data_IF_899795612339
#
_entry.id   IF_899795612339
#
_cell.length_a   1.000
_cell.length_b   1.000
_cell.length_c   1.000
_cell.angle_alpha   90.00
_cell.angle_beta   90.00
_cell.angle_gamma   90.00
#
_symmetry.space_group_name_H-M   'P 1'
#
loop_
_entity.id
_entity.type
_entity.pdbx_description
1 polymer ?
#
# COMPACT_ATOMS: atom_id res chain seq x y z
N UNK A 1 -23.08 -25.08 -48.20
CA UNK A 1 -22.42 -25.62 -46.56
C UNK A 1 -21.09 -24.91 -45.80
N UNK A 2 -21.08 -24.33 -44.99
CA UNK A 2 -19.86 -23.60 -44.75
C UNK A 2 -18.93 -24.59 -44.30
N UNK A 3 -17.17 -24.36 -44.36
CA UNK A 3 -16.61 -25.23 -44.02
C UNK A 3 -16.01 -25.20 -42.12
N UNK A 4 -15.48 -26.14 -41.81
CA UNK A 4 -15.48 -26.65 -40.45
C UNK A 4 -14.25 -25.63 -40.01
N UNK A 5 -13.48 -25.26 -39.17
CA UNK A 5 -12.54 -25.33 -38.23
C UNK A 5 -11.58 -26.54 -38.83
N UNK A 6 -10.29 -26.25 -39.02
CA UNK A 6 -9.16 -27.30 -39.23
C UNK A 6 -8.66 -27.40 -40.60
N UNK A 7 -8.44 -28.41 -41.24
CA UNK A 7 -7.57 -28.91 -42.56
C UNK A 7 -8.50 -29.16 -43.72
N UNK A 8 -8.90 -28.76 -44.63
CA UNK A 8 -9.52 -29.35 -45.93
C UNK A 8 -8.74 -29.39 -46.97
N UNK A 9 -9.05 -30.90 -47.75
CA UNK A 9 -8.06 -30.96 -48.44
C UNK A 9 -9.12 -30.60 -49.82
N UNK A 10 -8.42 -29.59 -50.92
CA UNK A 10 -8.80 -29.74 -52.53
C UNK A 10 -8.48 -30.03 -53.20
N UNK A 11 -9.21 -30.75 -54.26
CA UNK A 11 -8.79 -31.77 -55.31
C UNK A 11 -9.23 -31.24 -56.30
N UNK A 12 -8.43 -31.18 -57.86
CA UNK A 12 -9.05 -31.16 -58.79
C UNK A 12 -8.61 -31.79 -59.67
N UNK A 13 -9.78 -32.09 -60.49
CA UNK A 13 -9.46 -33.21 -61.55
C UNK A 13 -9.67 -32.80 -62.93
N UNK A 14 -9.30 -33.16 -63.96
CA UNK A 14 -9.39 -32.65 -65.26
C UNK A 14 -9.30 -34.36 -65.93
N UNK A 15 -9.89 -33.90 -67.14
CA UNK A 15 -10.98 -35.04 -67.86
C UNK A 15 -10.32 -34.55 -69.20
N UNK A 16 -9.21 -35.07 -70.32
CA UNK A 16 -9.56 -34.89 -71.51
C UNK A 16 -10.33 -35.52 -72.54
N UNK A 17 -10.58 -35.23 -73.46
CA UNK A 17 -11.21 -36.25 -74.44
C UNK A 17 -11.23 -37.46 -74.83
N UNK A 18 -10.10 -37.64 -74.81
CA UNK A 18 -9.57 -39.19 -74.69
C UNK A 18 -9.69 -39.79 -73.33
N UNK A 19 -10.01 -39.49 -72.54
CA UNK A 19 -10.71 -39.69 -71.22
C UNK A 19 -9.29 -40.20 -70.15
N UNK A 20 -8.21 -39.01 -70.80
CA UNK A 20 -7.33 -39.36 -69.71
C UNK A 20 -7.40 -38.59 -68.67
N UNK A 21 -6.89 -38.87 -66.76
CA UNK A 21 -7.13 -37.97 -66.21
C UNK A 21 -5.86 -37.62 -65.37
N UNK A 22 -6.05 -36.30 -65.23
CA UNK A 22 -5.43 -35.94 -64.14
C UNK A 22 -6.08 -35.07 -62.85
N UNK A 23 -5.04 -35.47 -61.90
CA UNK A 23 -5.66 -35.05 -60.33
C UNK A 23 -4.39 -33.94 -59.66
N UNK A 24 -5.13 -33.26 -58.41
CA UNK A 24 -3.55 -32.03 -58.59
C UNK A 24 -4.83 -31.72 -56.61
N UNK A 25 -4.46 -31.83 -55.77
CA UNK A 25 -4.77 -31.41 -54.19
C UNK A 25 -3.88 -30.29 -53.95
N UNK A 26 -4.65 -29.42 -53.13
CA UNK A 26 -3.88 -28.08 -52.61
C UNK A 26 -4.95 -28.45 -50.76
N UNK A 27 -3.99 -28.40 -49.78
CA UNK A 27 -4.62 -28.05 -48.36
C UNK A 27 -4.83 -26.85 -48.12
N UNK A 28 -6.25 -26.09 -47.61
CA UNK A 28 -6.60 -25.10 -46.81
C UNK A 28 -6.80 -25.24 -45.07
N UNK A 29 -6.37 -24.47 -44.39
CA UNK A 29 -7.10 -24.76 -43.07
C UNK A 29 -7.87 -23.26 -43.00
N UNK A 30 -9.06 -24.39 -42.34
CA UNK A 30 -10.05 -22.84 -42.04
C UNK A 30 -9.88 -22.59 -40.25
N UNK A 31 -9.27 -21.41 -40.05
CA UNK A 31 -10.04 -20.92 -38.42
C UNK A 31 -10.64 -19.98 -38.19
N UNK A 32 -11.95 -20.24 -37.15
CA UNK A 32 -12.71 -19.01 -36.89
C UNK A 32 -12.88 -18.52 -36.04
N UNK A 33 -12.20 -19.36 -34.93
CA UNK A 33 -11.57 -19.30 -33.53
C UNK A 33 -11.60 -18.09 -33.00
N UNK A 34 -11.90 -17.14 -32.67
CA UNK A 34 -10.81 -16.09 -32.04
C UNK A 34 -10.44 -16.23 -30.69
N UNK A 35 -9.34 -15.76 -30.36
CA UNK A 35 -8.99 -15.92 -28.54
C UNK A 35 -9.59 -15.11 -27.37
N UNK A 36 -10.18 -16.06 -26.35
CA UNK A 36 -10.17 -14.92 -25.21
C UNK A 36 -9.48 -14.31 -24.38
N UNK A 37 -9.54 -13.60 -24.22
CA UNK A 37 -8.80 -12.54 -23.19
C UNK A 37 -9.20 -11.92 -21.79
N UNK A 38 -8.70 -11.46 -20.76
CA UNK A 38 -9.16 -11.32 -20.04
C UNK A 38 -8.06 -10.23 -19.37
N UNK A 39 -8.36 -9.08 -18.94
CA UNK A 39 -7.62 -8.06 -17.66
C UNK A 39 -7.55 -8.26 -16.63
N UNK A 40 -6.92 -8.27 -16.30
CA UNK A 40 -6.77 -8.59 -13.81
C UNK A 40 -7.52 -7.09 -13.97
N UNK A 41 -8.17 -7.05 -12.70
CA UNK A 41 -8.85 -5.79 -12.13
C UNK A 41 -7.58 -4.52 -11.55
N UNK A 42 -7.36 -3.68 -12.08
CA UNK A 42 -6.40 -2.97 -11.14
C UNK A 42 -6.81 -1.71 -10.11
N UNK A 43 -6.66 -1.95 -8.42
CA UNK A 43 -6.28 -0.74 -8.38
C UNK A 43 -4.69 -0.47 -7.43
N UNK A 44 -4.41 0.60 -8.16
CA UNK A 44 -2.96 0.88 -7.87
C UNK A 44 -3.02 1.82 -7.25
N UNK A 45 -1.72 2.44 -6.68
CA UNK A 45 -0.60 3.63 -6.01
C UNK A 45 -0.01 4.05 -6.62
N UNK A 46 0.49 3.55 -7.92
CA UNK A 46 1.21 3.98 -9.25
C UNK A 46 0.57 4.23 -10.13
N UNK A 47 1.28 5.36 -11.00
CA UNK A 47 0.54 6.52 -11.90
C UNK A 47 0.82 5.46 -13.39
N UNK A 48 1.96 4.49 -13.23
CA UNK A 48 2.32 3.83 -14.54
C UNK A 48 2.14 2.17 -14.54
N UNK A 49 1.04 1.40 -13.68
CA UNK A 49 1.28 -0.03 -13.36
C UNK A 49 1.65 -0.77 -14.38
N UNK A 50 2.25 -1.91 -14.30
CA UNK A 50 2.01 -2.98 -14.78
C UNK A 50 0.45 -3.55 -15.68
N UNK A 51 -0.03 -3.58 -16.35
CA UNK A 51 -1.44 -4.64 -17.09
C UNK A 51 -0.90 -6.22 -17.09
N UNK A 52 -1.76 -6.76 -16.44
CA UNK A 52 -2.00 -8.20 -16.75
C UNK A 52 -3.08 -9.02 -17.11
N UNK A 53 -2.75 -9.95 -17.57
CA UNK A 53 -4.23 -11.15 -17.52
C UNK A 53 -4.02 -12.18 -18.71
N UNK A 54 -5.45 -12.76 -18.85
CA UNK A 54 -4.72 -14.13 -19.54
C UNK A 54 -5.22 -14.05 -21.15
N UNK A 55 -4.89 -15.04 -21.87
CA UNK A 55 -5.41 -14.85 -23.10
C UNK A 55 -5.10 -16.51 -23.56
N UNK A 56 -6.28 -17.07 -24.53
CA UNK A 56 -6.27 -18.67 -24.69
C UNK A 56 -5.41 -19.12 -25.62
N UNK A 57 -5.10 -17.95 -26.80
CA UNK A 57 -4.08 -18.48 -27.92
C UNK A 57 -2.68 -18.28 -27.60
N UNK A 58 -1.63 -18.73 -27.06
CA UNK A 58 -0.17 -18.67 -27.25
C UNK A 58 0.43 -17.79 -28.26
N UNK A 59 -0.26 -17.77 -29.50
CA UNK A 59 0.57 -16.85 -30.52
C UNK A 59 -0.01 -15.55 -30.64
N UNK A 60 -1.03 -15.45 -30.49
CA UNK A 60 -2.05 -14.48 -30.46
C UNK A 60 -1.07 -13.10 -29.86
N UNK A 61 -1.05 -11.96 -31.11
CA UNK A 61 -0.74 -10.55 -30.82
C UNK A 61 -1.35 -10.07 -30.21
N UNK A 62 -0.99 -9.52 -28.84
CA UNK A 62 -1.92 -8.40 -27.55
C UNK A 62 -1.16 -7.43 -27.73
N UNK A 63 -2.49 -6.65 -27.77
CA UNK A 63 -2.54 -5.03 -27.68
C UNK A 63 -3.39 -4.51 -26.64
N UNK A 64 -3.00 -4.07 -26.00
CA UNK A 64 -3.63 -3.00 -25.12
C UNK A 64 -4.10 -1.83 -25.03
N UNK A 65 -5.04 -0.89 -25.28
CA UNK A 65 -5.83 0.32 -25.60
C UNK A 65 -5.72 0.87 -24.32
N UNK A 66 -4.92 2.05 -23.93
CA UNK A 66 -5.69 3.02 -22.85
C UNK A 66 -5.91 4.30 -23.49
N UNK A 67 -6.87 5.21 -23.10
CA UNK A 67 -7.58 6.30 -23.30
C UNK A 67 -7.40 6.39 -25.09
N UNK A 68 -7.65 5.36 -25.85
CA UNK A 68 -7.52 5.75 -27.30
C UNK A 68 -6.50 5.33 -28.29
N UNK A 69 -5.13 4.77 -27.23
CA UNK A 69 -4.13 4.81 -27.45
C UNK A 69 -3.83 3.46 -27.66
N UNK A 70 -3.14 2.40 -28.69
CA UNK A 70 -2.56 1.34 -28.71
C UNK A 70 -0.99 0.83 -28.10
N UNK A 71 -0.74 0.13 -27.34
CA UNK A 71 0.14 -0.63 -26.13
C UNK A 71 0.35 -1.98 -26.67
N UNK A 72 1.58 -2.43 -27.61
CA UNK A 72 1.65 -3.68 -27.94
C UNK A 72 2.44 -4.44 -26.53
N UNK A 73 1.69 -5.65 -26.30
CA UNK A 73 1.94 -6.06 -25.13
C UNK A 73 2.20 -7.32 -25.11
N UNK A 74 3.00 -8.26 -24.33
CA UNK A 74 3.87 -9.74 -24.28
C UNK A 74 2.62 -10.31 -24.44
N UNK A 75 2.80 -11.69 -25.26
CA UNK A 75 1.61 -13.05 -24.88
C UNK A 75 3.32 -13.39 -24.40
N UNK A 76 2.76 -14.43 -23.10
CA UNK A 76 4.01 -15.18 -22.18
C UNK A 76 3.89 -16.08 -22.70
N UNK A 77 3.20 -16.69 -23.82
CA UNK A 77 2.88 -18.16 -24.21
C UNK A 77 2.35 -19.40 -23.27
N UNK A 78 2.25 -19.15 -22.19
CA UNK A 78 1.65 -20.05 -20.97
C UNK A 78 0.46 -19.53 -20.32
N UNK A 79 -0.84 -18.84 -21.29
CA UNK A 79 -1.81 -17.97 -21.13
C UNK A 79 -1.85 -17.24 -20.26
N UNK A 80 -0.69 -16.63 -20.28
CA UNK A 80 -1.31 -15.22 -19.67
C UNK A 80 -0.34 -14.21 -20.49
N UNK A 81 -0.43 -12.74 -20.57
CA UNK A 81 -0.44 -11.55 -21.20
C UNK A 81 0.08 -10.27 -20.29
N UNK A 82 1.29 -9.77 -20.29
CA UNK A 82 1.76 -8.53 -19.83
C UNK A 82 2.30 -7.38 -20.31
N UNK A 83 1.55 -6.41 -19.79
CA UNK A 83 2.04 -4.81 -20.37
C UNK A 83 3.04 -4.61 -19.01
N UNK A 84 4.55 -4.30 -19.43
CA UNK A 84 5.23 -4.05 -18.59
C UNK A 84 4.84 -3.08 -17.70
N UNK A 85 5.60 -2.80 -16.56
CA UNK A 85 5.47 -1.67 -15.81
C UNK A 85 6.69 -0.27 -16.20
N UNK A 86 5.54 0.30 -16.09
CA UNK A 86 6.32 2.33 -16.45
C UNK A 86 6.35 2.32 -17.81
N UNK A 87 5.48 0.98 -18.79
CA UNK A 87 5.48 1.33 -20.22
C UNK A 87 4.34 2.29 -20.74
N UNK A 88 3.76 2.72 -19.88
CA UNK A 88 2.25 3.89 -20.04
C UNK A 88 2.62 5.36 -19.67
N UNK A 89 2.62 6.00 -20.17
CA UNK A 89 2.83 7.35 -19.68
C UNK A 89 1.78 7.22 -18.32
N UNK A 90 2.13 8.42 -17.41
CA UNK A 90 1.59 9.08 -16.25
C UNK A 90 0.28 9.13 -16.51
N UNK A 91 -0.23 8.20 -15.99
CA UNK A 91 -1.92 8.43 -15.69
C UNK A 91 -2.35 9.23 -14.36
N UNK A 92 -3.39 10.48 -14.58
CA UNK A 92 -4.18 10.47 -13.73
C UNK A 92 -5.17 9.74 -12.57
N UNK A 93 -4.93 10.14 -11.26
CA UNK A 93 -5.76 9.30 -10.43
C UNK A 93 -6.95 9.69 -10.99
N UNK A 94 -7.85 8.39 -10.55
CA UNK A 94 -9.26 8.15 -11.37
C UNK A 94 -9.81 6.79 -11.93
N UNK A 95 -10.36 6.24 -12.40
CA UNK A 95 -11.01 5.38 -13.51
C UNK A 95 -10.06 5.55 -15.03
N UNK A 96 -9.43 4.40 -15.04
CA UNK A 96 -9.04 4.68 -16.69
C UNK A 96 -9.88 3.34 -17.00
N UNK A 97 -10.40 3.76 -18.50
CA UNK A 97 -10.87 2.46 -19.17
C UNK A 97 -10.37 1.99 -20.23
N UNK A 98 -10.02 0.54 -19.93
CA UNK A 98 -8.43 -0.26 -21.16
C UNK A 98 -9.65 -1.25 -21.82
N UNK A 99 -9.04 -0.88 -22.97
CA UNK A 99 -9.53 -1.95 -24.01
C UNK A 99 -8.15 -3.18 -24.43
N UNK A 100 -8.37 -4.44 -24.47
CA UNK A 100 -7.09 -5.30 -24.78
C UNK A 100 -7.92 -6.04 -25.73
N UNK A 101 -6.89 -6.57 -26.87
CA UNK A 101 -7.07 -6.64 -28.00
C UNK A 101 -6.61 -8.20 -27.85
N UNK A 102 -6.67 -9.48 -28.54
CA UNK A 102 -6.20 -10.40 -28.64
C UNK A 102 -6.10 -10.54 -30.63
N UNK A 103 -5.13 -10.96 -31.32
CA UNK A 103 -5.40 -11.09 -32.54
C UNK A 103 -4.67 -12.97 -32.71
N UNK A 104 -4.94 -13.56 -33.01
CA UNK A 104 -4.41 -15.09 -33.65
C UNK A 104 -3.67 -14.89 -34.97
N UNK A 105 -3.00 -15.90 -35.48
CA UNK A 105 -2.11 -16.09 -37.01
C UNK A 105 -3.50 -15.76 -38.12
N UNK A 106 -4.63 -16.31 -38.03
CA UNK A 106 -5.62 -16.50 -38.80
C UNK A 106 -6.21 -15.18 -39.03
N UNK A 107 -5.71 -14.44 -38.24
CA UNK A 107 -6.55 -12.42 -38.11
C UNK A 107 -8.27 -12.57 -37.17
N UNK A 108 -8.31 -13.74 -36.26
CA UNK A 108 -9.73 -13.51 -35.77
C UNK A 108 -9.24 -12.57 -34.29
N UNK A 109 -10.33 -12.45 -33.58
CA UNK A 109 -9.77 -10.83 -32.90
C UNK A 109 -11.00 -11.10 -31.89
N UNK A 110 -10.16 -11.66 -30.10
CA UNK A 110 -10.63 -11.43 -29.24
C UNK A 110 -10.38 -9.77 -28.57
N UNK A 111 -11.67 -9.55 -28.22
CA UNK A 111 -11.81 -7.70 -27.02
C UNK A 111 -12.05 -8.47 -25.66
N UNK A 112 -11.77 -7.86 -24.87
CA UNK A 112 -12.15 -7.31 -23.51
C UNK A 112 -12.08 -6.08 -23.09
N UNK A 113 -12.94 -5.54 -22.15
CA UNK A 113 -12.79 -3.97 -21.48
C UNK A 113 -12.86 -4.13 -20.34
N UNK A 114 -11.70 -3.24 -19.10
CA UNK A 114 -11.96 -3.23 -18.11
C UNK A 114 -11.34 -2.25 -18.04
N UNK A 115 -12.29 -1.53 -16.45
CA UNK A 115 -11.27 -0.42 -15.71
C UNK A 115 -10.24 -0.58 -14.59
N UNK A 116 -9.05 0.12 -14.91
CA UNK A 116 -7.96 0.07 -13.84
C UNK A 116 -8.39 1.71 -13.44
N UNK A 117 -7.92 1.70 -11.32
CA UNK A 117 -8.14 2.64 -11.16
C UNK A 117 -6.80 3.05 -10.44
N UNK A 118 -6.45 4.12 -10.91
CA UNK A 118 -5.24 4.77 -10.14
C UNK A 118 -5.91 5.77 -8.88
N UNK A 119 -4.72 5.55 -8.06
CA UNK A 119 -5.37 6.35 -6.83
C UNK A 119 -3.74 6.85 -5.84
N UNK A 120 -2.96 7.64 -6.58
CA UNK A 120 -1.46 8.08 -5.99
C UNK A 120 -1.86 9.29 -4.60
N UNK A 121 -3.17 9.82 -4.22
CA UNK A 121 -3.16 10.05 -3.24
C UNK A 121 -3.05 9.58 -1.55
N UNK A 122 -1.71 9.78 -1.02
CA UNK A 122 -1.49 9.37 0.07
C UNK A 122 -2.94 9.97 1.44
N UNK A 123 -3.30 9.41 2.12
CA UNK A 123 -4.03 9.62 3.22
C UNK A 123 -3.43 11.24 4.09
N UNK A 124 -4.11 12.06 4.74
CA UNK A 124 -3.13 13.01 5.31
C UNK A 124 -2.29 12.02 6.28
N UNK A 125 -1.50 12.50 7.33
CA UNK A 125 -0.69 12.20 8.33
C UNK A 125 -2.07 12.47 9.69
N UNK A 126 -1.98 11.27 10.53
CA UNK A 126 -2.56 11.57 11.99
C UNK A 126 -1.89 12.66 12.48
N UNK A 127 -2.71 13.34 12.42
CA UNK A 127 -2.34 14.84 14.07
C UNK A 127 -2.59 14.18 15.27
N UNK A 128 -1.48 14.61 16.02
CA UNK A 128 -1.17 14.61 17.62
C UNK A 128 -1.78 15.60 17.65
N UNK A 129 -2.51 15.74 19.06
CA UNK A 129 -2.62 16.84 19.81
C UNK A 129 -1.55 17.08 20.54
N UNK A 130 -0.72 18.15 20.48
CA UNK A 130 0.17 18.26 21.55
C UNK A 130 -0.40 17.96 23.17
N UNK A 131 0.22 17.12 23.78
CA UNK A 131 -0.33 16.99 25.17
C UNK A 131 -0.01 18.75 25.78
N UNK A 132 -1.25 19.07 25.96
CA UNK A 132 -1.48 20.18 26.76
C UNK A 132 -2.35 20.14 27.85
N UNK A 133 -2.56 21.28 29.05
CA UNK A 133 -3.31 21.37 29.91
C UNK A 133 -4.71 20.96 29.93
N UNK A 134 -5.02 21.00 28.83
CA UNK A 134 -6.32 20.77 28.50
C UNK A 134 -6.54 19.87 27.62
N UNK A 135 -5.27 18.66 27.23
CA UNK A 135 -5.81 17.46 26.88
C UNK A 135 -4.22 16.50 27.15
N UNK A 136 -4.78 16.02 28.38
CA UNK A 136 -3.71 15.56 29.23
C UNK A 136 -3.46 13.73 29.29
N UNK A 137 -2.86 13.21 28.82
CA UNK A 137 -2.67 11.42 29.06
C UNK A 137 -3.09 11.56 30.28
N UNK A 138 -3.66 11.37 31.22
CA UNK A 138 -4.28 10.68 32.62
C UNK A 138 -3.62 9.32 33.12
N UNK A 139 -2.55 9.15 34.13
CA UNK A 139 -2.74 7.75 35.17
C UNK A 139 -3.11 7.96 36.12
N UNK A 140 -4.23 6.67 36.24
CA UNK A 140 -4.28 7.03 38.01
C UNK A 140 -3.84 5.58 38.24
N UNK A 141 -3.53 5.69 40.14
CA UNK A 141 -2.94 4.76 40.76
C UNK A 141 -3.79 4.50 41.65
N UNK A 142 -4.92 3.23 41.92
CA UNK A 142 -5.41 3.27 43.51
C UNK A 142 -4.66 2.53 44.39
N UNK A 143 -4.70 2.81 45.54
CA UNK A 143 -4.35 1.31 46.66
C UNK A 143 -5.72 0.49 47.02
N UNK A 144 -5.42 -0.14 47.36
CA UNK A 144 -7.20 -1.02 47.93
C UNK A 144 -7.73 -0.46 49.47
N UNK A 145 -6.77 0.86 49.73
CA UNK A 145 -7.25 1.55 51.41
C UNK A 145 -8.03 2.40 50.40
N UNK A 146 -8.38 2.82 49.54
CA UNK A 146 -8.65 3.39 48.33
C UNK A 146 -8.21 5.03 48.33
N UNK A 147 -6.70 4.83 48.19
CA UNK A 147 -5.99 6.35 48.06
C UNK A 147 -5.56 6.28 46.55
N UNK A 148 -6.23 7.52 45.66
CA UNK A 148 -5.89 7.84 44.41
C UNK A 148 -4.86 8.52 44.16
N UNK A 149 -3.89 8.21 43.50
CA UNK A 149 -3.11 9.22 43.07
C UNK A 149 -3.43 9.51 41.39
N UNK A 150 -3.25 10.47 40.96
CA UNK A 150 -3.11 11.38 39.32
C UNK A 150 -1.95 11.67 38.55
N UNK A 151 -1.26 11.60 37.39
CA UNK A 151 -0.52 12.36 36.73
C UNK A 151 -0.75 12.33 35.72
N UNK A 152 -0.51 13.54 35.23
CA UNK A 152 -0.29 14.15 33.83
C UNK A 152 1.36 13.92 33.37
N UNK A 153 1.26 12.91 32.28
CA UNK A 153 2.57 12.56 31.76
C UNK A 153 3.29 14.35 30.79
N UNK A 154 3.73 15.28 31.42
CA UNK A 154 4.87 16.30 31.05
C UNK A 154 6.37 15.83 31.51
N UNK A 155 6.44 14.97 30.71
CA UNK A 155 8.09 14.52 31.00
C UNK A 155 8.31 15.81 31.38
N UNK A 156 9.16 16.13 32.19
CA UNK A 156 10.49 17.03 32.96
C UNK A 156 10.84 16.87 34.29
N UNK A 157 12.01 15.59 33.66
CA UNK A 157 13.05 15.04 35.35
C UNK A 157 13.74 16.42 36.03
N UNK A 158 13.08 16.45 37.43
CA UNK A 158 14.11 17.69 37.86
C UNK A 158 15.42 16.68 38.16
N UNK A 159 15.80 17.48 37.49
CA UNK A 159 17.74 16.80 38.07
C UNK A 159 18.71 18.16 38.71
N UNK A 160 17.78 19.28 39.66
CA UNK A 160 18.04 20.38 40.17
C UNK A 160 18.56 19.30 41.52
N UNK A 161 19.87 19.41 42.13
CA UNK A 161 19.75 19.30 43.88
C UNK A 161 19.66 20.20 44.68
N UNK A 162 19.31 20.00 45.82
CA UNK A 162 18.36 20.79 46.93
C UNK A 162 20.26 21.53 47.67
N UNK A 163 19.86 22.85 47.60
CA UNK A 163 21.45 24.20 48.49
C UNK A 163 20.86 24.22 49.80
N UNK A 164 21.68 23.86 50.52
CA UNK A 164 21.33 24.31 52.09
C UNK A 164 22.43 25.48 52.09
N UNK A 165 22.29 26.30 52.97
CA UNK A 165 22.93 27.45 53.54
C UNK A 165 22.52 27.66 54.99
N UNK A 166 23.83 27.65 55.64
CA UNK A 166 23.57 28.02 57.21
C UNK A 166 23.95 29.47 57.39
N UNK A 167 23.38 30.27 57.75
CA UNK A 167 23.88 31.48 58.17
C UNK A 167 24.30 31.29 59.77
N UNK A 168 25.48 31.36 60.13
CA UNK A 168 25.94 31.52 61.55
C UNK A 168 26.22 32.95 62.11
N UNK A 169 26.30 32.36 63.39
CA UNK A 169 27.27 33.20 64.33
C UNK A 169 26.30 33.90 65.89
N UNK A 170 26.87 32.77 66.52
CA UNK A 170 26.52 33.59 67.81
C UNK A 170 25.33 34.47 68.75
N UNK A 171 24.71 33.55 69.39
CA UNK A 171 23.39 34.10 70.51
C UNK A 171 23.92 33.20 71.56
N UNK A 172 23.54 33.96 72.73
CA UNK A 172 24.06 33.72 74.22
C UNK A 172 22.49 32.93 74.31
N UNK A 173 21.63 32.63 73.45
CA UNK A 173 19.96 32.17 73.47
C UNK A 173 20.06 30.81 73.36
N UNK A 174 19.69 30.31 74.74
CA UNK A 174 19.50 28.74 75.14
C UNK A 174 18.50 28.08 73.95
N UNK A 175 18.00 28.96 73.23
CA UNK A 175 16.53 28.15 72.15
C UNK A 175 17.33 29.44 71.09
N UNK A 176 17.91 28.82 69.96
CA UNK A 176 18.34 29.55 68.96
C UNK A 176 16.70 29.19 67.70
N UNK A 177 16.38 29.60 66.86
CA UNK A 177 15.52 29.18 66.32
C UNK A 177 16.13 28.89 65.04
N UNK A 178 16.16 27.82 64.61
CA UNK A 178 16.60 27.65 62.91
C UNK A 178 15.97 27.27 62.02
N UNK A 179 16.01 28.10 60.66
CA UNK A 179 15.02 28.01 60.00
C UNK A 179 16.08 27.71 58.66
N UNK A 180 15.35 27.33 57.46
CA UNK A 180 15.81 26.88 56.05
C UNK A 180 14.27 26.94 55.45
N UNK A 181 14.45 26.93 54.06
CA UNK A 181 13.08 26.99 53.32
C UNK A 181 13.60 25.82 52.40
N UNK A 182 12.83 24.92 51.96
CA UNK A 182 12.57 24.14 50.59
C UNK A 182 11.52 24.46 49.79
N UNK A 183 12.18 24.16 48.28
CA UNK A 183 11.40 24.64 47.27
C UNK A 183 10.50 23.68 46.79
N UNK A 184 10.62 22.47 46.99
CA UNK A 184 9.61 21.11 47.17
C UNK A 184 8.60 21.07 48.22
N UNK A 185 7.05 21.46 48.08
CA UNK A 185 6.63 20.88 49.15
C UNK A 185 6.05 19.76 49.88
N UNK A 186 6.72 18.84 48.81
CA UNK A 186 6.81 17.29 49.31
C UNK A 186 7.40 16.87 50.24
N UNK A 187 9.08 17.30 50.42
CA UNK A 187 9.97 16.95 51.22
C UNK A 187 9.97 17.45 52.58
N UNK A 188 10.10 16.26 53.24
CA UNK A 188 10.25 15.97 54.54
C UNK A 188 11.49 16.68 55.56
N UNK A 189 11.89 17.92 56.02
CA UNK A 189 13.01 18.46 56.26
C UNK A 189 13.27 17.95 57.82
N UNK A 190 14.03 17.39 58.43
CA UNK A 190 14.50 17.09 59.21
C UNK A 190 15.28 17.62 59.99
N UNK A 191 15.16 18.68 61.16
CA UNK A 191 16.74 19.26 61.68
C UNK A 191 17.37 18.17 63.18
N UNK A 192 18.53 17.51 62.71
CA UNK A 192 18.55 16.83 63.85
C UNK A 192 19.55 17.68 64.86
N UNK A 193 19.08 18.00 66.45
CA UNK A 193 20.11 18.53 67.20
C UNK A 193 20.32 17.41 68.30
N UNK A 194 21.84 16.96 68.57
CA UNK A 194 21.99 16.06 69.79
C UNK A 194 21.00 14.52 69.66
N UNK A 195 20.64 14.41 68.12
CA UNK A 195 19.90 12.43 67.93
C UNK A 195 18.50 12.86 68.43
N UNK A 196 17.89 14.24 68.51
CA UNK A 196 16.34 14.22 69.02
C UNK A 196 15.52 14.67 67.87
N UNK A 197 14.34 13.69 67.67
CA UNK A 197 13.71 13.90 66.39
C UNK A 197 12.95 14.97 66.91
N UNK A 198 12.31 16.02 67.00
CA UNK A 198 11.55 17.06 66.96
C UNK A 198 10.21 17.69 65.95
N UNK A 199 9.04 17.07 66.35
CA UNK A 199 8.21 17.23 65.01
C UNK A 199 8.09 19.09 64.65
N UNK A 200 7.77 19.57 63.59
CA UNK A 200 7.29 20.89 63.54
C UNK A 200 6.28 21.05 63.76
#
# INVERSE_FOLDING_TARGET
>A
PALTDGPHTITVTATDPAGNVGTTNAVVTVDTTAPVVALNDVLSNDSTPALTGTVTDPTATVVVIVDGVNYPATNNGNGTWTLADNTLPTLTDGPHTITVTATDPAGNVGTTNAVVKVDTTAPNAPVIDPINASNPVTGTAADPAGNVGTTNAVVTVDTTAPVVTLNDVLSNDSTPALTGTVTDPTATVVVTVDGVNYPA
#
